data_IF_446641942473
#
_entry.id   IF_446641942473
#
_cell.length_a   1.000
_cell.length_b   1.000
_cell.length_c   1.000
_cell.angle_alpha   90.00
_cell.angle_beta   90.00
_cell.angle_gamma   90.00
#
_symmetry.space_group_name_H-M   'P 1'
#
loop_
_entity.id
_entity.type
_entity.pdbx_description
1 polymer ?
#
# COMPACT_ATOMS: atom_id res chain seq x y z
N UNK A 1 23.06 -39.17 -10.48
CA UNK A 1 22.45 -39.45 -9.43
C UNK A 1 21.43 -38.50 -8.86
N UNK A 2 20.22 -38.57 -9.44
CA UNK A 2 19.21 -37.18 -9.25
C UNK A 2 18.71 -37.54 -7.96
N UNK A 3 18.99 -36.42 -7.06
CA UNK A 3 18.99 -36.77 -5.55
C UNK A 3 17.51 -35.89 -5.60
N UNK A 4 16.60 -37.08 -4.81
CA UNK A 4 15.20 -37.46 -4.68
C UNK A 4 14.95 -35.82 -4.39
N UNK A 5 13.60 -35.25 -5.18
CA UNK A 5 13.10 -33.70 -4.85
C UNK A 5 11.72 -34.25 -3.42
N UNK A 6 12.18 -33.80 -2.59
CA UNK A 6 11.48 -33.99 -1.20
C UNK A 6 9.99 -34.23 -1.42
N UNK A 7 9.44 -34.17 -0.68
CA UNK A 7 8.20 -34.32 -0.33
C UNK A 7 7.37 -33.28 -0.89
N UNK A 8 6.66 -32.70 -2.17
CA UNK A 8 6.19 -31.42 -2.66
C UNK A 8 4.56 -31.19 -1.97
N UNK A 9 4.37 -30.24 -0.94
CA UNK A 9 3.13 -30.27 -0.64
C UNK A 9 2.38 -28.77 -0.80
N UNK A 10 1.16 -29.05 -1.45
CA UNK A 10 1.00 -27.58 -1.61
C UNK A 10 0.11 -27.01 -0.91
N UNK A 11 0.60 -25.62 -0.27
CA UNK A 11 -0.07 -25.14 0.90
C UNK A 11 -1.08 -24.01 0.49
N UNK A 12 -2.32 -23.90 1.44
CA UNK A 12 -3.13 -22.58 0.83
C UNK A 12 -2.41 -21.75 0.99
N UNK A 13 -3.46 -21.03 -0.19
CA UNK A 13 -2.76 -19.15 -0.25
C UNK A 13 -2.70 -18.10 1.02
N UNK A 14 -3.20 -18.60 2.27
CA UNK A 14 -3.72 -17.91 3.39
C UNK A 14 -2.43 -18.43 4.21
N UNK A 15 -1.65 -19.17 4.15
CA UNK A 15 -0.82 -20.17 5.00
C UNK A 15 0.47 -19.76 5.15
N UNK A 16 0.99 -18.77 5.92
CA UNK A 16 2.32 -18.78 5.82
C UNK A 16 3.07 -19.18 6.09
N UNK A 17 4.47 -19.54 5.18
CA UNK A 17 5.26 -20.91 5.25
C UNK A 17 6.61 -19.98 6.06
N UNK A 18 7.45 -21.14 6.36
CA UNK A 18 8.10 -20.95 7.34
C UNK A 18 9.42 -22.02 6.83
N UNK A 19 10.67 -21.79 6.72
CA UNK A 19 11.72 -22.47 6.39
C UNK A 19 13.01 -22.25 6.68
N UNK A 20 14.17 -23.36 7.10
CA UNK A 20 15.53 -22.92 7.35
C UNK A 20 16.10 -23.46 6.06
N UNK A 21 16.92 -22.31 5.45
CA UNK A 21 17.85 -23.16 4.32
C UNK A 21 19.56 -22.54 4.33
N UNK A 22 20.25 -22.70 3.56
CA UNK A 22 20.99 -22.18 3.38
C UNK A 22 21.27 -20.85 2.72
N UNK A 23 22.27 -19.98 2.87
CA UNK A 23 22.36 -18.52 2.31
C UNK A 23 22.17 -18.67 0.85
N UNK A 24 22.66 -19.65 0.20
CA UNK A 24 22.70 -19.60 -1.42
C UNK A 24 21.21 -19.55 -1.59
N UNK A 25 20.40 -20.59 -0.85
CA UNK A 25 19.04 -20.93 -1.70
C UNK A 25 17.92 -20.00 -1.11
N UNK A 26 18.90 -18.81 0.42
CA UNK A 26 17.78 -17.88 0.58
C UNK A 26 17.34 -16.85 -0.74
N UNK A 27 18.44 -16.30 -1.13
CA UNK A 27 18.78 -15.58 -2.72
C UNK A 27 17.56 -15.78 -3.15
N UNK A 28 17.25 -16.91 -3.69
CA UNK A 28 16.25 -17.94 -4.47
C UNK A 28 14.42 -17.24 -4.20
N UNK A 29 14.43 -17.50 -2.71
CA UNK A 29 13.20 -17.31 -2.41
C UNK A 29 12.90 -15.96 -1.87
N UNK A 30 13.82 -15.24 -1.36
CA UNK A 30 13.97 -13.70 -1.29
C UNK A 30 13.76 -12.79 -2.63
N UNK A 31 13.70 -13.32 -3.91
CA UNK A 31 13.20 -12.64 -5.03
C UNK A 31 11.63 -13.35 -5.62
N UNK A 32 11.53 -14.09 -4.73
CA UNK A 32 9.70 -14.96 -4.78
C UNK A 32 8.99 -14.88 -3.62
N UNK A 33 9.07 -13.72 -3.04
CA UNK A 33 8.11 -13.38 -1.86
C UNK A 33 8.67 -13.92 -1.07
N UNK A 34 9.27 -14.23 -0.24
CA UNK A 34 9.97 -14.17 1.37
C UNK A 34 10.99 -13.16 1.20
N UNK A 35 10.76 -13.42 2.92
CA UNK A 35 11.97 -12.35 3.76
C UNK A 35 12.84 -13.26 4.61
N UNK A 36 13.93 -13.21 3.98
CA UNK A 36 14.82 -14.26 4.93
C UNK A 36 15.71 -13.23 5.90
N UNK A 37 15.93 -13.97 7.20
CA UNK A 37 16.64 -13.44 8.01
C UNK A 37 17.62 -14.34 8.58
N UNK A 38 18.68 -13.43 9.36
CA UNK A 38 20.14 -14.78 9.71
C UNK A 38 19.44 -15.47 10.65
N UNK A 39 19.65 -16.81 11.17
CA UNK A 39 19.38 -17.88 11.95
C UNK A 39 20.01 -18.75 12.22
N UNK A 40 20.50 -18.91 13.72
CA UNK A 40 21.32 -19.65 13.90
C UNK A 40 22.78 -19.17 14.36
N UNK A 41 23.94 -19.80 14.28
CA UNK A 41 25.44 -19.09 14.35
C UNK A 41 25.83 -18.60 12.65
N UNK A 42 26.84 -17.42 13.44
CA UNK A 42 27.50 -16.89 11.82
C UNK A 42 28.41 -18.37 10.90
N UNK A 43 28.62 -18.93 11.28
CA UNK A 43 29.07 -20.41 10.90
C UNK A 43 28.46 -21.24 10.27
N UNK A 44 27.13 -21.23 10.68
CA UNK A 44 26.15 -22.44 9.70
C UNK A 44 25.60 -21.60 8.50
N UNK A 45 25.85 -20.20 8.56
CA UNK A 45 25.33 -19.43 7.40
C UNK A 45 23.73 -19.82 7.44
N UNK A 46 22.74 -20.19 8.06
CA UNK A 46 21.66 -20.68 7.65
C UNK A 46 20.58 -19.08 8.10
N UNK A 47 19.54 -19.48 6.87
CA UNK A 47 18.33 -18.23 7.14
C UNK A 47 17.18 -18.69 7.16
N UNK A 48 16.52 -18.61 8.35
CA UNK A 48 15.16 -18.61 8.56
C UNK A 48 14.16 -17.30 7.41
N UNK A 49 13.34 -18.06 6.30
CA UNK A 49 12.30 -17.84 5.47
C UNK A 49 10.86 -17.83 5.66
N UNK A 50 10.22 -16.71 5.35
CA UNK A 50 9.31 -16.61 5.92
C UNK A 50 8.50 -16.15 4.85
N UNK A 51 7.62 -16.80 3.99
CA UNK A 51 6.81 -16.61 3.07
C UNK A 51 5.97 -15.00 3.18
N UNK A 52 5.49 -13.72 2.43
CA UNK A 52 5.91 -12.38 2.98
C UNK A 52 3.88 -12.87 2.78
N UNK A 53 3.18 -12.21 4.36
CA UNK A 53 2.14 -12.39 4.79
C UNK A 53 1.21 -11.67 4.03
N UNK A 54 -0.03 -11.96 3.97
CA UNK A 54 -1.21 -11.30 3.37
C UNK A 54 -1.17 -9.46 3.61
N UNK A 55 -1.28 -8.94 2.85
CA UNK A 55 -1.36 -7.39 2.97
C UNK A 55 -0.20 -6.91 2.33
N UNK A 56 0.88 -7.67 2.27
CA UNK A 56 2.42 -7.20 2.04
C UNK A 56 2.95 -8.32 0.44
N UNK A 57 3.71 -7.69 0.00
CA UNK A 57 4.47 -8.19 -1.31
C UNK A 57 5.96 -8.24 -0.90
N UNK A 58 6.65 -9.13 -1.71
CA UNK A 58 7.81 -9.37 -1.92
C UNK A 58 8.26 -8.70 -3.35
N UNK A 59 9.46 -7.99 -3.57
CA UNK A 59 10.22 -7.84 -4.33
C UNK A 59 11.71 -7.71 -4.53
N UNK A 60 11.98 -7.47 -5.99
CA UNK A 60 14.06 -7.16 -5.80
C UNK A 60 14.09 -5.04 -5.62
N UNK A 61 13.08 -4.85 -5.84
CA UNK A 61 13.81 -3.03 -5.69
C UNK A 61 13.46 -2.85 -4.23
N UNK A 62 13.55 -3.26 -3.25
CA UNK A 62 13.91 -3.01 -1.78
C UNK A 62 14.38 -3.33 -1.16
N UNK A 63 15.53 -4.42 -1.38
CA UNK A 63 16.11 -5.05 -0.70
C UNK A 63 15.15 -6.39 -0.03
N UNK A 64 14.89 -7.44 -0.55
CA UNK A 64 14.18 -8.51 -0.63
C UNK A 64 13.77 -8.75 1.01
N UNK A 65 12.91 -7.97 1.09
CA UNK A 65 11.84 -7.71 2.53
C UNK A 65 10.35 -7.30 1.96
N UNK A 66 9.47 -8.22 2.94
CA UNK A 66 8.10 -7.90 2.31
C UNK A 66 7.53 -6.58 2.25
N UNK A 67 7.33 -5.87 1.51
CA UNK A 67 6.89 -4.81 1.56
C UNK A 67 5.15 -4.56 2.05
N UNK A 68 4.66 -3.52 2.65
CA UNK A 68 3.81 -3.31 2.76
C UNK A 68 2.54 -3.22 1.50
N UNK A 69 0.87 -3.73 1.35
CA UNK A 69 0.30 -2.79 0.23
C UNK A 69 0.07 -1.54 0.41
N UNK A 70 0.50 -0.50 -0.13
CA UNK A 70 0.41 1.18 0.25
C UNK A 70 -1.11 1.53 0.60
N UNK A 71 -1.29 2.59 0.90
CA UNK A 71 -2.29 3.38 1.08
C UNK A 71 -3.39 3.33 0.03
N UNK A 72 -4.65 3.71 -0.09
CA UNK A 72 -5.20 3.79 -0.96
C UNK A 72 -6.00 2.35 -1.61
N UNK A 73 -6.19 2.38 -2.68
CA UNK A 73 -7.23 1.36 -3.28
C UNK A 73 -6.24 -0.29 -3.45
N UNK A 74 -5.72 -0.34 -2.32
CA UNK A 74 -5.16 -2.11 -2.66
C UNK A 74 -4.76 -2.61 -1.61
N UNK A 75 -4.60 -3.77 -1.70
CA UNK A 75 -4.68 -4.98 -0.61
C UNK A 75 -4.03 -6.57 -1.26
N UNK A 76 -3.77 -6.70 -0.36
CA UNK A 76 -3.04 -8.15 -0.95
C UNK A 76 -3.57 -9.74 0.07
N UNK A 77 -4.52 -10.41 -0.62
CA UNK A 77 -5.06 -11.34 0.39
C UNK A 77 -4.40 -13.21 0.51
N UNK A 78 -3.38 -13.33 -0.63
CA UNK A 78 -2.83 -14.03 -0.45
C UNK A 78 -1.47 -14.18 0.20
N UNK A 79 -0.49 -15.02 0.55
CA UNK A 79 0.84 -15.08 1.02
C UNK A 79 1.80 -15.43 -0.14
N UNK A 80 2.95 -14.47 0.10
CA UNK A 80 3.76 -15.15 -0.77
C UNK A 80 4.01 -14.45 -2.77
N UNK A 81 3.41 -13.43 -2.27
CA UNK A 81 3.12 -12.42 -3.54
C UNK A 81 4.02 -11.70 -3.78
N UNK A 82 4.85 -11.60 -5.24
CA UNK A 82 5.69 -11.20 -5.69
C UNK A 82 5.83 -10.21 -6.87
N UNK A 83 6.51 -9.45 -7.15
CA UNK A 83 6.60 -8.60 -8.28
C UNK A 83 7.85 -9.65 -9.58
N UNK A 84 7.20 -10.38 -10.63
CA UNK A 84 7.89 -11.05 -11.43
C UNK A 84 9.15 -9.69 -12.24
N UNK A 85 8.59 -9.16 -12.85
CA UNK A 85 9.52 -7.69 -13.68
C UNK A 85 10.37 -7.03 -12.62
N UNK A 86 9.78 -7.04 -10.99
CA UNK A 86 10.95 -6.22 -10.16
C UNK A 86 10.38 -5.07 -10.16
N UNK A 87 9.20 -4.48 -11.03
CA UNK A 87 8.88 -3.14 -10.37
C UNK A 87 7.46 -3.06 -10.44
N UNK A 88 6.51 -4.32 -10.91
CA UNK A 88 5.37 -3.95 -10.39
C UNK A 88 4.80 -4.74 -9.07
N UNK A 89 4.40 -3.68 -8.45
CA UNK A 89 3.06 -3.91 -7.50
C UNK A 89 2.26 -5.01 -7.41
N UNK A 90 2.90 -5.96 -6.33
CA UNK A 90 1.95 -6.86 -6.84
C UNK A 90 0.99 -7.25 -5.61
N UNK A 91 0.07 -5.99 -5.42
CA UNK A 91 -1.07 -5.71 -4.55
C UNK A 91 -2.39 -5.65 -5.34
N UNK A 92 -3.71 -6.15 -5.39
CA UNK A 92 -4.87 -6.05 -5.61
C UNK A 92 -5.84 -5.05 -5.53
N UNK A 93 -6.49 -4.65 -6.12
CA UNK A 93 -7.08 -2.99 -6.12
C UNK A 93 -8.52 -3.44 -5.69
N UNK A 94 -9.25 -2.67 -4.64
CA UNK A 94 -10.21 -2.82 -3.64
C UNK A 94 -10.87 -2.30 -5.08
N UNK A 95 -12.35 -2.78 -4.46
CA UNK A 95 -13.81 -2.60 -5.33
C UNK A 95 -14.26 -0.86 -5.46
N UNK A 96 -14.47 -0.38 -6.66
CA UNK A 96 -14.99 0.88 -6.69
C UNK A 96 -15.37 1.49 -5.50
N UNK A 97 -15.04 2.82 -5.31
CA UNK A 97 -15.37 3.73 -4.31
C UNK A 97 -15.11 2.76 -2.73
N UNK A 98 -14.16 1.81 -2.19
CA UNK A 98 -13.40 1.72 -1.45
C UNK A 98 -11.91 1.75 -1.42
N UNK A 99 -11.35 1.79 -0.54
CA UNK A 99 -10.09 2.01 0.15
C UNK A 99 -9.38 1.48 0.91
N UNK A 100 -8.25 1.20 1.57
CA UNK A 100 -7.32 1.01 2.25
C UNK A 100 -6.98 2.38 3.13
N UNK A 101 -6.98 2.82 3.95
CA UNK A 101 -7.01 3.94 4.81
C UNK A 101 -5.29 3.95 5.42
N UNK A 102 -5.13 2.95 6.09
CA UNK A 102 -3.59 2.97 6.88
C UNK A 102 -2.43 1.70 5.75
N UNK A 103 -3.07 1.44 4.79
CA UNK A 103 -2.51 0.26 3.88
C UNK A 103 -2.34 -0.79 4.56
N UNK A 104 -1.53 -2.14 3.83
CA UNK A 104 -1.12 -3.05 4.27
C UNK A 104 -2.58 -3.97 4.56
N UNK A 105 -3.53 -3.26 3.75
CA UNK A 105 -4.81 -4.33 3.98
C UNK A 105 -4.63 -6.09 3.34
N UNK A 106 -5.10 -6.76 4.05
CA UNK A 106 -5.00 -7.96 4.14
C UNK A 106 -5.95 -8.88 3.16
N UNK A 107 -6.57 -8.01 3.24
CA UNK A 107 -7.96 -8.53 2.20
C UNK A 107 -8.88 -7.83 1.70
N UNK A 108 -10.24 -8.50 1.26
CA UNK A 108 -11.05 -6.94 0.54
C UNK A 108 -12.00 -6.79 1.67
N UNK A 109 -12.13 -6.75 2.89
CA UNK A 109 -12.95 -6.28 3.99
C UNK A 109 -12.11 -5.45 4.50
N UNK A 110 -10.67 -4.69 3.85
CA UNK A 110 -9.76 -3.80 4.49
C UNK A 110 -10.41 -2.98 3.82
N UNK A 111 -10.52 -3.21 2.40
CA UNK A 111 -11.02 -1.81 2.07
C UNK A 111 -12.47 -1.29 2.86
N UNK A 112 -11.88 -0.28 2.58
CA UNK A 112 -13.38 1.03 3.07
C UNK A 112 -14.18 1.55 2.67
N UNK A 113 -15.60 1.79 2.87
CA UNK A 113 -16.38 2.63 1.76
C UNK A 113 -15.86 4.36 1.77
N UNK A 114 -15.76 4.71 0.84
CA UNK A 114 -15.28 6.19 -0.06
C UNK A 114 -15.96 7.48 1.07
N UNK A 115 -15.76 7.89 1.30
CA UNK A 115 -16.13 9.00 2.67
C UNK A 115 -16.86 9.91 1.39
N UNK A 116 -18.28 10.81 2.04
CA UNK A 116 -18.74 11.44 1.71
C UNK A 116 -18.48 12.43 0.71
N UNK A 117 -18.73 13.05 -0.48
CA UNK A 117 -18.47 14.03 -1.20
C UNK A 117 -17.37 13.21 -2.59
N UNK A 118 -17.14 12.23 -2.19
CA UNK A 118 -16.10 11.69 -2.86
C UNK A 118 -16.76 11.04 -4.20
N UNK A 119 -16.17 10.50 -5.52
CA UNK A 119 -16.63 9.54 -6.37
C UNK A 119 -16.46 8.12 -5.86
N UNK A 120 -17.95 7.32 -6.02
CA UNK A 120 -17.69 5.97 -5.72
C UNK A 120 -17.51 4.85 -7.16
N UNK A 121 -17.77 5.43 -8.27
CA UNK A 121 -18.09 4.61 -9.24
C UNK A 121 -16.19 4.66 -9.51
N UNK A 122 -15.58 4.59 -9.09
CA UNK A 122 -14.22 4.79 -9.44
C UNK A 122 -13.26 3.94 -8.72
N UNK A 123 -11.69 3.76 -9.21
CA UNK A 123 -11.09 2.98 -8.49
C UNK A 123 -10.12 3.80 -7.21
N UNK A 124 -9.95 3.66 -6.38
CA UNK A 124 -9.26 4.67 -5.12
C UNK A 124 -7.90 5.00 -5.87
N UNK A 125 -6.93 4.05 -6.21
CA UNK A 125 -5.22 3.97 -6.62
C UNK A 125 -4.53 4.51 -5.14
N UNK A 126 -3.54 5.08 -5.56
CA UNK A 126 -2.79 5.63 -4.69
C UNK A 126 -3.55 6.96 -3.94
N UNK A 127 -4.34 7.83 -4.20
CA UNK A 127 -4.52 8.89 -3.48
C UNK A 127 -6.25 8.64 -2.88
N UNK A 128 -6.18 7.64 -2.81
CA UNK A 128 -8.50 7.17 -2.15
C UNK A 128 -8.72 7.83 -2.89
N UNK A 129 -10.11 7.66 -3.40
CA UNK A 129 -10.71 8.09 -3.94
C UNK A 129 -11.05 9.80 -4.16
N UNK A 130 -11.26 10.13 -5.58
CA UNK A 130 -11.28 11.65 -5.64
C UNK A 130 -12.93 12.28 -5.52
N UNK A 131 -12.86 13.29 -5.21
CA UNK A 131 -13.90 14.10 -4.47
C UNK A 131 -14.80 14.17 -6.15
N UNK A 132 -15.56 14.29 -5.84
CA UNK A 132 -16.74 14.81 -7.15
C UNK A 132 -16.74 16.02 -7.56
N UNK A 133 -17.37 16.45 -8.66
CA UNK A 133 -17.07 17.91 -9.37
C UNK A 133 -17.41 19.06 -8.53
N UNK A 134 -16.58 19.99 -8.32
CA UNK A 134 -17.45 20.83 -7.22
C UNK A 134 -17.23 20.67 -5.89
N UNK A 135 -15.97 19.81 -5.45
CA UNK A 135 -15.70 19.27 -4.12
C UNK A 135 -14.56 19.68 -3.91
N UNK A 136 -13.96 19.72 -2.65
CA UNK A 136 -13.08 19.66 -2.68
C UNK A 136 -12.03 18.98 -1.25
N UNK A 137 -11.25 18.67 -0.75
CA UNK A 137 -10.71 17.99 0.71
C UNK A 137 -9.18 18.88 1.14
N UNK A 138 -9.15 18.21 2.58
CA UNK A 138 -7.95 18.95 2.90
C UNK A 138 -6.55 17.60 3.06
N UNK A 139 -7.34 16.41 3.24
CA UNK A 139 -7.00 14.86 3.98
C UNK A 139 -7.46 14.07 2.25
N UNK A 140 -6.40 13.84 2.18
CA UNK A 140 -6.57 12.77 0.78
C UNK A 140 -7.23 11.25 1.08
N UNK A 141 -8.25 10.66 2.47
CA UNK A 141 -8.29 10.21 2.94
C UNK A 141 -9.42 9.96 4.10
N UNK A 142 -9.70 11.72 3.75
CA UNK A 142 -11.46 11.99 4.44
C UNK A 142 -12.22 12.43 3.35
N UNK A 143 -13.39 12.95 3.88
CA UNK A 143 -14.54 13.27 3.43
C UNK A 143 -14.35 14.49 2.44
N UNK A 144 -14.84 14.74 1.45
CA UNK A 144 -14.91 16.05 0.69
C UNK A 144 -16.23 17.25 0.73
N UNK A 145 -15.58 18.33 0.68
CA UNK A 145 -16.64 19.04 0.97
C UNK A 145 -16.74 20.02 -0.09
N UNK A 146 -18.34 20.53 -0.26
CA UNK A 146 -18.74 20.66 -1.07
C UNK A 146 -17.93 22.44 -1.27
N UNK A 147 -17.51 22.84 -2.72
CA UNK A 147 -16.63 24.10 -2.96
C UNK A 147 -17.14 25.90 -2.33
N UNK A 148 -16.51 26.63 -1.37
CA UNK A 148 -17.48 27.56 -1.19
C UNK A 148 -17.27 28.43 -2.45
N UNK A 149 -18.96 29.40 -2.14
CA UNK A 149 -19.06 29.49 -3.46
C UNK A 149 -18.67 31.05 -3.89
N UNK A 150 -17.72 31.65 -3.39
CA UNK A 150 -16.71 33.09 -3.37
C UNK A 150 -15.53 33.06 -2.93
N UNK A 151 -14.45 33.37 -4.08
CA UNK A 151 -13.40 33.72 -3.72
C UNK A 151 -12.84 32.23 -4.44
N UNK A 152 -13.19 31.33 -4.83
CA UNK A 152 -12.56 30.12 -4.37
C UNK A 152 -13.02 29.71 -5.73
N UNK A 153 -12.27 28.40 -6.56
CA UNK A 153 -12.39 27.47 -7.58
C UNK A 153 -11.49 26.41 -7.21
N UNK A 154 -12.77 24.83 -6.95
CA UNK A 154 -12.44 23.64 -6.72
C UNK A 154 -12.08 22.73 -7.64
N UNK A 155 -11.19 21.53 -7.95
CA UNK A 155 -11.24 21.35 -9.29
C UNK A 155 -10.15 19.31 -8.86
N UNK A 156 -10.23 18.42 -9.28
CA UNK A 156 -9.32 17.63 -9.05
C UNK A 156 -8.75 17.47 -7.60
N UNK A 157 -9.66 17.46 -6.58
CA UNK A 157 -9.85 17.30 -4.90
C UNK A 157 -9.36 18.57 -3.90
N UNK A 158 -8.77 19.68 -5.07
CA UNK A 158 -7.62 20.94 -4.72
C UNK A 158 -9.32 22.17 -4.28
N UNK A 159 -8.51 23.17 -3.96
CA UNK A 159 -9.17 24.17 -3.63
C UNK A 159 -8.22 25.28 -4.30
N UNK A 160 -8.56 25.70 -5.11
CA UNK A 160 -7.48 27.47 -5.31
C UNK A 160 -8.28 29.10 -5.19
N UNK A 161 -7.42 29.66 -4.61
CA UNK A 161 -7.89 30.94 -4.88
C UNK A 161 -8.29 31.54 -6.19
N UNK A 162 -9.31 32.10 -6.35
CA UNK A 162 -10.25 33.24 -7.68
C UNK A 162 -9.45 34.03 -7.73
N UNK A 163 -9.21 34.68 -8.63
CA UNK A 163 -8.58 36.23 -9.10
C UNK A 163 -8.95 37.13 -8.05
N UNK A 164 -8.19 38.17 -7.86
CA UNK A 164 -8.45 39.20 -6.49
C UNK A 164 -8.72 38.64 -5.56
N UNK A 165 -8.83 37.52 -5.03
CA UNK A 165 -8.69 36.80 -3.24
C UNK A 165 -7.73 36.76 -2.86
N UNK A 166 -6.88 36.83 -1.80
CA UNK A 166 -6.07 36.17 -0.79
C UNK A 166 -6.46 35.78 -0.13
N UNK A 167 -5.42 34.72 0.75
CA UNK A 167 -5.49 34.07 1.70
C UNK A 167 -5.02 34.78 2.89
N UNK A 168 -6.13 35.41 4.00
CA UNK A 168 -5.81 35.41 5.61
C UNK A 168 -5.12 34.56 6.40
N UNK A 169 -3.81 34.51 6.29
CA UNK A 169 -3.31 33.50 7.22
C UNK A 169 -3.28 34.29 8.30
N UNK A 170 -2.74 33.44 9.57
CA UNK A 170 -2.61 34.00 10.65
C UNK A 170 -1.58 32.68 10.69
N UNK A 171 -0.30 32.22 10.89
CA UNK A 171 0.67 31.59 11.05
C UNK A 171 0.99 31.60 12.73
N UNK A 172 0.12 30.69 13.14
CA UNK A 172 0.52 30.51 14.24
C UNK A 172 0.90 28.85 14.96
N UNK A 173 1.02 28.36 13.93
CA UNK A 173 1.57 26.90 14.30
C UNK A 173 1.59 26.04 12.79
N UNK A 174 2.68 25.84 13.12
CA UNK A 174 3.97 25.37 11.80
C UNK A 174 3.75 23.65 11.81
N UNK A 175 2.69 22.79 12.53
CA UNK A 175 2.57 21.11 12.52
C UNK A 175 1.68 21.33 11.68
N UNK A 176 0.72 22.01 11.85
CA UNK A 176 -0.71 22.64 10.96
C UNK A 176 -0.70 22.23 9.38
N UNK A 177 0.44 23.25 9.04
CA UNK A 177 0.94 23.17 7.73
C UNK A 177 1.88 22.33 7.47
N UNK A 178 2.52 21.44 8.05
CA UNK A 178 3.99 20.01 7.44
C UNK A 178 2.13 18.89 7.12
N UNK A 179 1.47 19.00 8.20
CA UNK A 179 -0.03 17.65 8.38
C UNK A 179 -0.14 17.72 6.95
N UNK A 180 -0.78 19.24 6.69
CA UNK A 180 -1.35 19.64 5.51
C UNK A 180 -0.96 18.79 4.28
N UNK A 181 0.48 19.27 3.71
CA UNK A 181 1.51 19.01 2.99
C UNK A 181 1.75 17.77 3.15
N UNK A 182 1.82 17.04 4.08
CA UNK A 182 2.15 15.52 3.77
C UNK A 182 0.69 14.51 3.73
N UNK A 183 -0.15 15.33 3.88
CA UNK A 183 -1.45 14.84 3.08
C UNK A 183 -2.61 14.82 2.04
N UNK A 184 -1.57 15.81 1.29
CA UNK A 184 -1.66 16.00 0.23
C UNK A 184 -1.25 14.89 -1.10
#
# INVERSE_FOLDING_TARGET
MSVPFGSRTCLRPSTVMVMNISYDASRWFEARGFSCILFGTKVDNLRECTSCPTGTYGGHVTGYTCQACPRGGFYQDQVGQYSLDGTSMNCKNCTEGTFVRDGSGKDPLSCKVCPTGTNKNGLAGFRACSCLDNYFRRDRFDKCELCPQEGVHCKNDYMAIGQGYYWNWSYTNIDEYKRFVENL
#
